data_IF_097825486979
#
_entry.id   IF_097825486979
#
_cell.length_a   1.000
_cell.length_b   1.000
_cell.length_c   1.000
_cell.angle_alpha   90.00
_cell.angle_beta   90.00
_cell.angle_gamma   90.00
#
_symmetry.space_group_name_H-M   'P 1'
#
loop_
_entity.id
_entity.type
_entity.pdbx_description
1 polymer ?
#
# COMPACT_ATOMS: atom_id res chain seq x y z
N UNK A 1 -3.85 -4.16 6.25
CA UNK A 1 -5.18 -3.97 5.78
C UNK A 1 -4.94 -5.70 4.55
N UNK A 2 -6.58 -5.93 4.51
CA UNK A 2 -6.54 -6.99 3.84
C UNK A 2 -7.08 -6.09 2.34
N UNK A 3 -6.71 -6.56 0.98
CA UNK A 3 -6.69 -6.10 -0.11
C UNK A 3 -8.20 -6.41 -0.69
N UNK A 4 -9.12 -5.81 -1.20
CA UNK A 4 -10.44 -5.63 -1.99
C UNK A 4 -9.93 -5.70 -3.59
N UNK A 5 -9.16 -5.02 -3.91
CA UNK A 5 -8.86 -4.50 -5.81
C UNK A 5 -7.64 -3.99 -5.16
N UNK A 6 -6.72 -4.10 -6.30
CA UNK A 6 -5.30 -2.98 -6.98
C UNK A 6 -5.63 -2.77 -8.23
N UNK A 7 -5.21 -1.44 -8.34
CA UNK A 7 -5.05 -1.31 -9.94
C UNK A 7 -3.40 -1.97 -10.43
N UNK A 8 -3.46 -1.88 -11.76
CA UNK A 8 -2.13 -1.91 -12.36
C UNK A 8 -1.66 -0.89 -13.01
N UNK A 9 -0.50 -0.12 -12.69
CA UNK A 9 -0.29 1.14 -13.51
C UNK A 9 1.11 0.62 -14.45
N UNK A 10 1.81 1.60 -15.29
CA UNK A 10 2.58 1.22 -15.65
C UNK A 10 4.56 1.52 -15.38
N UNK A 11 4.05 2.18 -13.83
CA UNK A 11 5.09 1.74 -13.10
C UNK A 11 5.28 1.02 -12.40
N UNK A 12 4.38 -0.10 -11.95
CA UNK A 12 4.41 -1.61 -11.33
C UNK A 12 5.62 -2.39 -12.51
N UNK A 13 5.23 -1.68 -14.01
CA UNK A 13 6.32 -2.62 -14.69
C UNK A 13 7.64 -2.02 -14.72
N UNK A 14 7.91 -0.69 -14.60
CA UNK A 14 9.14 0.16 -14.79
C UNK A 14 9.95 -0.02 -13.10
N UNK A 15 8.73 -0.74 -11.86
CA UNK A 15 9.66 -1.18 -11.14
C UNK A 15 10.78 -2.37 -11.21
N UNK A 16 10.12 -3.19 -11.81
CA UNK A 16 10.97 -4.48 -12.13
C UNK A 16 12.19 -4.01 -13.74
N UNK A 17 11.92 -2.75 -14.21
CA UNK A 17 12.98 -3.10 -15.41
C UNK A 17 14.08 -1.76 -14.74
N UNK A 18 13.55 -0.99 -14.29
CA UNK A 18 14.51 0.34 -14.86
C UNK A 18 14.93 1.25 -13.40
N UNK A 19 14.17 0.52 -12.27
CA UNK A 19 14.31 1.20 -11.14
C UNK A 19 14.92 0.72 -9.91
N UNK A 20 15.60 -0.64 -10.64
CA UNK A 20 16.88 -0.78 -9.94
C UNK A 20 16.47 -1.25 -8.29
N UNK A 21 14.90 -1.88 -8.08
CA UNK A 21 14.30 -2.05 -7.19
C UNK A 21 14.81 -3.41 -6.43
N UNK A 22 15.28 -3.76 -5.56
CA UNK A 22 16.22 -5.18 -5.00
C UNK A 22 14.60 -5.86 -4.75
N UNK A 23 15.15 -7.49 -5.07
CA UNK A 23 14.53 -8.12 -5.78
C UNK A 23 14.35 -9.77 -4.71
N UNK A 24 13.40 -10.66 -4.40
CA UNK A 24 12.16 -10.34 -4.57
C UNK A 24 11.23 -9.45 -4.24
N UNK A 25 10.43 -8.41 -5.32
CA UNK A 25 10.08 -7.34 -4.61
C UNK A 25 8.48 -8.08 -4.73
N UNK A 26 7.72 -7.08 -3.86
CA UNK A 26 5.77 -7.40 -4.13
C UNK A 26 5.61 -6.27 -5.08
N UNK A 27 4.85 -6.08 -6.21
CA UNK A 27 4.79 -4.97 -6.71
C UNK A 27 2.88 -4.16 -6.51
N UNK A 28 2.80 -3.27 -7.13
CA UNK A 28 1.46 -2.55 -6.65
C UNK A 28 1.56 -1.63 -5.84
N UNK A 29 0.93 -0.27 -6.32
CA UNK A 29 0.88 0.86 -5.32
C UNK A 29 -0.70 1.55 -5.60
N UNK A 30 -1.30 0.97 -6.05
CA UNK A 30 -2.94 1.66 -6.08
C UNK A 30 -3.87 0.77 -5.36
N UNK A 31 -3.32 0.20 -4.42
CA UNK A 31 -4.65 -0.87 -3.78
C UNK A 31 -5.90 0.03 -2.94
N UNK A 32 -7.00 -0.96 -2.76
CA UNK A 32 -8.43 -0.30 -1.75
C UNK A 32 -8.71 -1.48 -1.16
N UNK A 33 -9.02 -1.36 0.33
CA UNK A 33 -9.21 -2.69 1.38
C UNK A 33 -9.79 -1.97 2.43
N UNK A 34 -9.84 -2.90 3.05
CA UNK A 34 -9.91 -3.09 5.14
C UNK A 34 -9.14 -2.97 5.87
N UNK A 35 -9.47 -2.35 6.62
CA UNK A 35 -7.86 -2.46 7.90
C UNK A 35 -8.44 -3.80 8.74
N UNK A 36 -7.12 -4.72 8.67
CA UNK A 36 -7.25 -6.40 8.93
C UNK A 36 -7.18 -6.08 10.80
N UNK A 37 -5.88 -5.22 10.98
CA UNK A 37 -5.45 -5.88 12.33
C UNK A 37 -4.60 -4.01 12.44
N UNK A 38 -4.26 -3.69 13.64
CA UNK A 38 -3.84 -2.49 14.08
C UNK A 38 -2.12 -2.91 14.25
N UNK A 39 -1.08 -2.15 14.17
CA UNK A 39 0.30 -2.44 14.94
C UNK A 39 0.15 -1.66 16.57
N UNK A 40 1.25 -2.18 17.59
CA UNK A 40 1.24 -1.42 19.33
C UNK A 40 1.35 0.17 19.18
N UNK A 41 0.66 0.99 19.59
CA UNK A 41 0.63 2.34 19.17
C UNK A 41 -0.12 3.31 18.23
N UNK A 42 -0.99 2.42 17.50
CA UNK A 42 -1.50 2.87 16.33
C UNK A 42 -2.66 3.28 16.99
N UNK A 43 -3.25 4.13 16.47
CA UNK A 43 -4.44 4.82 17.12
C UNK A 43 -6.24 4.86 16.17
N UNK A 44 -5.14 4.68 14.73
CA UNK A 44 -6.15 4.16 13.72
C UNK A 44 -5.94 4.06 12.23
N UNK A 45 -6.52 4.35 11.04
CA UNK A 45 -7.79 4.16 11.48
C UNK A 45 -8.60 2.57 11.79
N UNK A 46 -9.58 2.58 12.56
CA UNK A 46 -10.07 1.08 13.46
C UNK A 46 -9.98 -0.01 11.86
N UNK A 47 -10.44 -0.94 12.88
CA UNK A 47 -9.90 -2.45 11.67
C UNK A 47 -11.40 -2.95 11.02
N UNK A 48 -12.01 -2.61 10.04
CA UNK A 48 -12.98 -3.06 9.70
C UNK A 48 -12.92 -1.44 8.41
N UNK A 49 -12.37 -0.57 8.56
CA UNK A 49 -12.23 1.26 8.21
C UNK A 49 -11.89 0.19 6.70
N UNK A 50 -12.94 0.88 5.98
CA UNK A 50 -12.22 0.59 4.22
C UNK A 50 -11.66 2.09 3.74
N UNK A 51 -10.17 1.41 3.53
CA UNK A 51 -8.88 2.23 3.19
C UNK A 51 -8.73 2.09 2.06
N UNK A 52 -7.95 3.42 1.38
CA UNK A 52 -6.81 3.50 0.19
C UNK A 52 -5.54 3.80 0.57
N UNK A 53 -4.49 3.01 0.38
CA UNK A 53 -3.55 3.45 0.23
C UNK A 53 -2.72 4.57 -0.89
N UNK A 54 -1.62 5.18 -0.32
CA UNK A 54 -1.43 6.49 -0.99
C UNK A 54 0.32 6.33 -0.76
N UNK A 55 1.08 6.45 -2.00
CA UNK A 55 2.63 6.83 -2.35
C UNK A 55 3.03 7.26 -1.05
N UNK A 56 2.32 8.51 -1.33
CA UNK A 56 2.93 9.63 -0.59
C UNK A 56 2.89 9.53 1.41
N UNK A 57 3.76 9.67 1.74
CA UNK A 57 3.73 9.36 2.99
C UNK A 57 3.48 10.93 3.80
N UNK A 58 2.75 11.19 4.71
CA UNK A 58 2.56 12.22 5.35
C UNK A 58 2.45 11.93 7.18
N UNK A 59 3.73 12.57 7.49
CA UNK A 59 3.65 12.24 9.67
C UNK A 59 3.13 13.63 10.08
N UNK A 60 2.09 13.92 9.61
CA UNK A 60 0.89 14.88 10.41
C UNK A 60 1.95 16.14 10.39
N UNK A 61 2.92 16.31 9.57
CA UNK A 61 3.51 17.92 9.47
C UNK A 61 3.77 18.15 8.45
#
# INVERSE_FOLDING_TARGET
>A
MKIAASGVCFTDIKVGEALAAKTPLVPGHEPVGVVHTLGDGVTGPAPGTRVAVHLRFWCGK
#
